data_IF_097929256238
#
_entry.id   IF_097929256238
#
_cell.length_a   1.000
_cell.length_b   1.000
_cell.length_c   1.000
_cell.angle_alpha   90.00
_cell.angle_beta   90.00
_cell.angle_gamma   90.00
#
_symmetry.space_group_name_H-M   'P 1'
#
loop_
_entity.id
_entity.type
_entity.pdbx_description
1 polymer ?
#
# COMPACT_ATOMS: atom_id res chain seq x y z
N UNK A 1 4.41 -8.14 -3.15
CA UNK A 1 4.96 -8.93 -2.00
C UNK A 1 6.10 -7.37 -1.14
N UNK A 2 6.59 -7.97 0.19
CA UNK A 2 7.40 -7.03 0.82
C UNK A 2 8.39 -8.06 1.86
N UNK A 3 9.52 -7.00 2.03
CA UNK A 3 10.91 -7.07 2.43
C UNK A 3 11.77 -6.11 3.41
N UNK A 4 11.35 -6.18 4.74
CA UNK A 4 12.00 -5.33 5.36
C UNK A 4 11.69 -5.17 6.66
N UNK A 5 11.80 -4.42 7.82
CA UNK A 5 10.94 -4.24 8.78
C UNK A 5 9.54 -3.38 8.69
N UNK A 6 8.82 -4.23 9.72
CA UNK A 6 7.17 -4.26 10.05
C UNK A 6 6.59 -4.12 8.90
N UNK A 7 7.21 -5.78 7.77
CA UNK A 7 6.06 -5.69 6.98
C UNK A 7 5.24 -6.69 6.94
N UNK A 8 5.30 -7.31 8.39
CA UNK A 8 3.94 -8.15 8.47
C UNK A 8 2.89 -6.97 8.95
N UNK A 9 2.94 -5.97 9.53
CA UNK A 9 1.53 -5.34 9.89
C UNK A 9 1.35 -4.58 8.61
N UNK A 10 2.57 -4.20 7.78
CA UNK A 10 1.74 -3.91 5.99
C UNK A 10 1.08 -4.93 5.18
N UNK A 11 1.96 -6.09 5.37
CA UNK A 11 0.74 -7.41 4.42
C UNK A 11 0.14 -7.89 5.17
N UNK A 12 -0.78 -7.27 6.60
CA UNK A 12 -2.06 -7.53 6.70
C UNK A 12 -2.80 -6.87 6.15
N UNK A 13 -2.57 -5.38 6.18
CA UNK A 13 -3.47 -4.40 5.15
C UNK A 13 -4.31 -4.75 3.77
N UNK A 14 -2.87 -5.63 3.06
CA UNK A 14 -3.14 -6.11 1.70
C UNK A 14 -3.99 -7.59 1.85
N UNK A 15 -3.83 -8.27 2.65
CA UNK A 15 -4.46 -9.54 3.42
C UNK A 15 -6.00 -8.96 3.57
N UNK A 16 -6.43 -7.89 4.59
CA UNK A 16 -7.82 -7.47 4.46
C UNK A 16 -8.55 -7.08 3.15
N UNK A 17 -7.96 -6.02 2.38
CA UNK A 17 -8.11 -5.47 0.81
C UNK A 17 -8.52 -6.74 -0.18
N UNK A 18 -7.74 -7.61 -0.38
CA UNK A 18 -8.26 -8.96 -0.82
C UNK A 18 -9.40 -9.70 -0.42
N UNK A 19 -9.54 -9.99 0.89
CA UNK A 19 -10.67 -10.45 1.23
C UNK A 19 -12.07 -9.71 1.21
N UNK A 20 -11.80 -8.19 1.09
CA UNK A 20 -12.51 -7.68 0.86
C UNK A 20 -13.11 -6.86 -0.67
N UNK A 21 -12.18 -7.93 -1.92
CA UNK A 21 -11.77 -7.76 -3.13
C UNK A 21 -11.57 -6.25 -3.54
N UNK A 22 -10.83 -5.52 -2.52
CA UNK A 22 -10.58 -4.05 -2.74
C UNK A 22 -9.54 -4.11 -3.89
N UNK A 23 -9.79 -3.16 -5.06
CA UNK A 23 -9.57 -2.77 -6.33
C UNK A 23 -8.01 -1.53 -6.03
N UNK A 24 -7.26 -1.78 -7.01
CA UNK A 24 -6.00 -0.91 -6.62
C UNK A 24 -6.81 1.10 -6.66
N UNK A 25 -7.76 1.30 -7.25
CA UNK A 25 -7.94 2.43 -7.18
C UNK A 25 -8.88 2.77 -5.79
N UNK A 26 -9.76 1.99 -5.19
CA UNK A 26 -9.54 2.23 -3.74
C UNK A 26 -8.14 2.48 -2.92
N UNK A 27 -7.21 1.64 -3.05
CA UNK A 27 -5.91 1.62 -2.49
C UNK A 27 -5.28 3.05 -2.77
N UNK A 28 -5.25 3.66 -3.95
CA UNK A 28 -4.82 4.63 -4.42
C UNK A 28 -5.91 5.84 -3.97
N UNK A 29 -6.83 5.55 -4.00
CA UNK A 29 -7.44 6.73 -3.04
C UNK A 29 -7.61 6.76 -1.47
N UNK A 30 -6.87 5.69 -1.01
CA UNK A 30 -6.94 5.34 0.45
C UNK A 30 -6.01 6.43 1.01
N UNK A 31 -6.21 7.20 2.39
CA UNK A 31 -5.70 8.04 2.94
C UNK A 31 -4.74 7.11 4.08
N UNK A 32 -3.25 7.42 3.57
CA UNK A 32 -2.46 6.88 4.90
C UNK A 32 -1.88 7.53 5.88
N UNK A 33 -1.31 7.53 7.05
CA UNK A 33 -0.99 8.49 7.79
C UNK A 33 0.37 9.33 7.61
N UNK A 34 0.88 9.95 7.42
CA UNK A 34 2.11 10.41 7.36
C UNK A 34 2.79 11.03 8.49
N UNK A 35 4.71 10.87 9.37
CA UNK A 35 5.25 10.44 8.40
C UNK A 35 4.81 8.40 8.33
N UNK A 36 4.83 7.28 7.79
CA UNK A 36 4.71 5.84 8.27
C UNK A 36 5.12 5.17 7.54
N UNK A 37 5.48 4.37 7.40
CA UNK A 37 6.16 3.00 6.53
C UNK A 37 4.79 2.20 6.04
N UNK A 38 3.69 2.79 5.90
CA UNK A 38 2.41 1.82 5.40
C UNK A 38 2.51 2.68 4.18
N UNK A 39 2.93 4.26 4.39
CA UNK A 39 3.22 5.10 3.13
C UNK A 39 3.55 3.87 1.69
N UNK A 40 4.42 3.33 2.35
CA UNK A 40 5.03 2.16 1.25
C UNK A 40 4.36 1.59 0.39
N UNK A 41 3.06 1.22 1.25
CA UNK A 41 1.77 0.42 0.32
C UNK A 41 0.89 1.46 -0.70
N UNK A 42 0.57 2.31 -0.24
CA UNK A 42 0.40 3.55 -1.36
C UNK A 42 1.58 3.44 -2.41
N UNK A 43 2.64 4.16 -2.36
CA UNK A 43 3.48 4.08 -3.09
C UNK A 43 3.71 2.81 -4.08
N UNK A 44 3.68 1.54 -3.57
CA UNK A 44 3.61 0.61 -4.25
C UNK A 44 2.38 -0.09 -5.49
N UNK A 45 1.70 0.37 -5.11
CA UNK A 45 0.41 1.09 -5.49
C UNK A 45 0.24 1.58 -6.78
N UNK A 46 0.68 2.79 -6.73
CA UNK A 46 0.88 4.23 -7.54
C UNK A 46 2.02 3.39 -8.24
N UNK A 47 3.30 2.51 -7.92
CA UNK A 47 4.45 2.48 -9.03
C UNK A 47 4.05 1.62 -9.57
N UNK A 48 3.39 0.32 -9.11
CA UNK A 48 2.28 -0.29 -10.62
C UNK A 48 2.04 -0.07 -11.64
N UNK A 49 1.12 1.02 -11.52
CA UNK A 49 0.80 2.12 -12.56
C UNK A 49 1.62 3.32 -13.13
N UNK A 50 2.52 3.44 -12.62
CA UNK A 50 4.13 4.24 -13.45
C UNK A 50 3.50 5.76 -12.53
N UNK A 51 2.54 5.95 -11.35
CA UNK A 51 1.82 6.74 -11.00
C UNK A 51 2.72 7.62 -9.49
N UNK A 52 4.51 6.75 -9.38
CA UNK A 52 4.97 7.07 -7.95
C UNK A 52 5.24 8.43 -7.95
N UNK A 53 4.95 9.31 -6.21
CA UNK A 53 5.09 10.35 -6.17
C UNK A 53 6.57 10.28 -5.79
N UNK A 54 6.94 9.56 -4.70
CA UNK A 54 8.02 9.20 -3.95
C UNK A 54 8.96 8.12 -4.33
N UNK A 55 10.21 8.19 -4.76
CA UNK A 55 10.97 7.26 -5.51
C UNK A 55 12.13 7.00 -4.32
#
# INVERSE_FOLDING_TARGET
>A
HMVGAEVTEMIQGYVIGRTLETTEEELMNTVFPHPTMSEMMHESVLAAYGRALHI
#
